data_IF_174254653338
#
_entry.id   IF_174254653338
#
_cell.length_a   1.000
_cell.length_b   1.000
_cell.length_c   1.000
_cell.angle_alpha   90.00
_cell.angle_beta   90.00
_cell.angle_gamma   90.00
#
_symmetry.space_group_name_H-M   'P 1'
#
loop_
_entity.id
_entity.type
_entity.pdbx_description
1 polymer ?
#
# COMPACT_ATOMS: atom_id res chain seq x y z
N UNK A 1 -20.39 19.52 12.30
CA UNK A 1 -19.51 18.93 11.30
C UNK A 1 -20.18 19.15 10.01
N UNK A 2 -19.39 19.82 9.26
CA UNK A 2 -19.40 20.76 7.75
C UNK A 2 -19.32 19.60 6.31
N UNK A 3 -20.14 19.45 6.13
CA UNK A 3 -20.41 18.49 4.97
C UNK A 3 -19.34 18.55 3.82
N UNK A 4 -18.47 19.54 3.89
CA UNK A 4 -17.53 20.43 2.91
C UNK A 4 -15.88 19.27 3.40
N UNK A 5 -16.21 19.51 4.70
CA UNK A 5 -15.14 19.17 5.13
C UNK A 5 -15.02 17.53 5.66
N UNK A 6 -15.54 17.02 5.97
CA UNK A 6 -16.25 15.70 6.19
C UNK A 6 -15.64 14.92 4.55
N UNK A 7 -15.99 15.57 3.56
CA UNK A 7 -15.39 15.15 1.86
C UNK A 7 -14.34 14.96 1.67
N UNK A 8 -13.64 16.35 2.34
CA UNK A 8 -12.53 16.64 2.06
C UNK A 8 -11.40 15.77 3.03
N UNK A 9 -11.84 15.37 3.76
CA UNK A 9 -11.29 14.28 4.93
C UNK A 9 -11.26 12.90 4.19
N UNK A 10 -12.49 12.65 3.66
CA UNK A 10 -12.45 11.42 2.73
C UNK A 10 -11.54 11.09 1.34
N UNK A 11 -11.36 12.12 0.82
CA UNK A 11 -10.65 12.44 -0.46
C UNK A 11 -8.81 12.41 0.12
N UNK A 12 -8.84 13.22 1.07
CA UNK A 12 -7.24 12.90 1.61
C UNK A 12 -7.01 11.29 1.96
N UNK A 13 -7.74 10.58 2.79
CA UNK A 13 -7.62 9.22 3.68
C UNK A 13 -7.42 8.27 2.07
N UNK A 14 -8.37 8.26 1.33
CA UNK A 14 -8.08 7.75 -0.12
C UNK A 14 -6.98 8.12 -0.71
N UNK A 15 -6.09 9.15 -1.10
CA UNK A 15 -4.72 9.17 -1.31
C UNK A 15 -4.18 9.10 -0.44
N UNK A 16 -4.00 8.88 1.00
CA UNK A 16 -2.83 8.39 1.86
C UNK A 16 -3.19 6.61 1.53
N UNK A 17 -3.88 5.89 1.45
CA UNK A 17 -4.35 4.67 0.79
C UNK A 17 -3.53 4.43 -0.39
N UNK A 18 -3.60 5.10 -1.52
CA UNK A 18 -3.35 5.26 -2.32
C UNK A 18 -1.63 5.29 -2.53
N UNK A 19 -1.37 5.86 -1.72
CA UNK A 19 0.10 6.30 -1.31
C UNK A 19 1.30 5.26 -0.89
N UNK A 20 0.27 4.12 0.31
CA UNK A 20 0.50 3.36 1.24
C UNK A 20 0.96 2.02 -0.20
N UNK A 21 -0.39 1.72 -0.90
CA UNK A 21 -0.66 0.70 -2.17
C UNK A 21 0.91 1.32 -2.89
N UNK A 22 1.02 2.16 -3.31
CA UNK A 22 2.27 2.47 -4.58
C UNK A 22 3.44 1.88 -3.78
N UNK A 23 3.46 1.99 -2.34
CA UNK A 23 5.09 1.83 -1.80
C UNK A 23 4.99 -0.07 -1.87
N UNK A 24 4.36 -0.76 -2.07
CA UNK A 24 4.01 -2.07 -2.00
C UNK A 24 4.79 -2.63 -3.49
N UNK A 25 5.05 -1.92 -4.20
CA UNK A 25 5.51 -1.97 -5.40
C UNK A 25 7.11 -1.41 -5.70
N UNK A 26 7.80 -2.11 -6.85
CA UNK A 26 8.74 -1.55 -6.89
C UNK A 26 9.04 -0.49 -7.05
N UNK A 27 10.14 0.46 -6.09
CA UNK A 27 10.44 1.54 -6.63
C UNK A 27 10.30 2.56 -7.98
N UNK A 28 10.37 3.34 -7.74
CA UNK A 28 10.64 4.00 -9.23
C UNK A 28 10.34 5.72 -9.31
N UNK A 29 10.85 6.12 -10.05
CA UNK A 29 11.14 7.57 -10.43
C UNK A 29 10.09 8.57 -9.44
N UNK A 30 9.05 8.01 -9.14
CA UNK A 30 7.49 8.57 -8.91
C UNK A 30 7.24 8.57 -7.54
N UNK A 31 8.91 8.04 -6.67
CA UNK A 31 8.06 7.33 -5.23
C UNK A 31 8.60 9.05 -4.45
N UNK A 32 9.31 9.96 -4.52
CA UNK A 32 8.44 11.05 -4.07
C UNK A 32 7.80 11.72 -3.99
N UNK A 33 7.10 11.98 -5.19
CA UNK A 33 5.68 12.25 -5.60
C UNK A 33 4.87 11.43 -4.41
N UNK A 34 5.06 10.08 -4.37
CA UNK A 34 4.24 9.27 -3.56
C UNK A 34 4.09 9.46 -1.95
N UNK A 35 5.35 9.82 -1.63
CA UNK A 35 5.91 10.25 -0.42
C UNK A 35 5.62 11.57 0.12
N UNK A 36 5.23 12.50 -0.59
CA UNK A 36 4.46 13.88 -0.55
C UNK A 36 3.18 13.82 -1.05
N UNK A 37 2.34 12.69 -1.68
CA UNK A 37 1.23 12.67 -1.42
C UNK A 37 0.44 12.29 -0.24
N UNK A 38 1.60 10.91 0.67
CA UNK A 38 1.29 10.56 1.87
C UNK A 38 1.50 11.40 2.85
N UNK A 39 1.80 12.54 2.90
CA UNK A 39 2.43 13.45 3.76
C UNK A 39 0.78 14.15 4.05
N UNK A 40 0.86 14.79 2.58
CA UNK A 40 0.07 15.77 2.65
C UNK A 40 -1.65 14.85 3.12
N UNK A 41 -1.95 13.40 2.17
CA UNK A 41 -2.78 13.14 3.16
C UNK A 41 -2.94 12.51 4.46
N UNK A 42 -2.05 12.14 4.83
CA UNK A 42 -2.00 11.88 6.70
C UNK A 42 -2.03 13.61 7.73
N UNK A 43 -1.57 14.38 6.87
CA UNK A 43 -1.96 15.93 7.46
C UNK A 43 -3.47 16.19 7.57
N UNK A 44 -4.51 15.85 6.87
CA UNK A 44 -5.35 16.25 7.25
C UNK A 44 -6.60 14.73 7.82
N UNK A 45 -6.16 13.76 7.40
CA UNK A 45 -7.16 12.76 8.13
C UNK A 45 -6.97 11.88 9.27
N UNK A 46 -5.39 11.62 9.37
CA UNK A 46 -4.18 11.66 10.75
C UNK A 46 -3.04 11.92 11.06
N UNK A 47 -3.15 13.31 11.40
CA UNK A 47 -2.17 14.52 11.55
C UNK A 47 -1.69 14.25 12.38
N UNK A 48 -1.81 13.09 13.42
CA UNK A 48 -0.87 12.31 14.89
C UNK A 48 0.57 11.34 13.96
N UNK A 49 0.19 10.66 12.50
CA UNK A 49 1.10 10.26 11.76
C UNK A 49 1.67 10.75 10.70
N UNK A 50 1.25 12.02 10.28
CA UNK A 50 2.03 12.67 9.50
C UNK A 50 3.36 12.91 9.72
N UNK A 51 4.37 13.15 10.86
CA UNK A 51 5.41 12.87 11.10
C UNK A 51 6.32 12.06 10.50
N UNK A 52 5.57 10.59 10.59
CA UNK A 52 6.12 9.43 10.17
C UNK A 52 6.56 9.47 8.47
N UNK A 53 5.32 9.98 7.67
CA UNK A 53 5.59 10.53 6.55
C UNK A 53 6.73 11.39 5.91
N UNK A 54 6.90 12.06 6.45
CA UNK A 54 7.80 13.64 6.85
C UNK A 54 9.01 13.12 6.83
N UNK A 55 9.51 12.09 7.55
CA UNK A 55 10.79 11.68 8.37
C UNK A 55 11.36 10.39 6.98
N UNK A 56 10.10 9.46 6.42
CA UNK A 56 10.12 8.95 5.01
C UNK A 56 10.86 9.65 3.80
N UNK A 57 9.95 10.74 3.62
CA UNK A 57 10.55 11.64 2.70
C UNK A 57 11.66 12.32 2.96
N UNK A 58 12.20 12.98 4.16
CA UNK A 58 13.40 13.65 4.27
C UNK A 58 14.38 12.63 4.07
N UNK A 59 14.20 11.18 4.40
CA UNK A 59 15.25 10.21 4.28
C UNK A 59 15.49 10.52 3.34
N UNK A 60 14.55 9.91 2.31
CA UNK A 60 14.41 9.49 0.46
C UNK A 60 15.01 10.94 0.18
N UNK A 61 14.79 12.32 0.44
CA UNK A 61 15.94 13.40 -0.01
C UNK A 61 17.02 13.26 0.19
N UNK A 62 17.65 13.14 1.23
CA UNK A 62 19.10 13.20 1.66
C UNK A 62 20.00 12.12 0.65
N UNK A 63 19.17 10.49 0.28
CA UNK A 63 19.73 9.93 -0.78
C UNK A 63 18.93 8.97 -1.31
N UNK A 64 18.41 9.75 -2.69
CA UNK A 64 17.72 8.99 -3.59
C UNK A 64 18.09 8.15 -4.31
N UNK A 65 18.53 7.10 -3.89
CA UNK A 65 18.72 6.21 -4.40
C UNK A 65 17.52 4.43 -4.78
N UNK A 66 17.11 4.81 -5.77
CA UNK A 66 16.29 3.56 -6.06
C UNK A 66 17.12 2.77 -6.33
N UNK A 67 18.30 1.99 -6.67
CA UNK A 67 19.30 0.99 -6.91
C UNK A 67 19.20 0.10 -5.67
N UNK A 68 19.77 0.71 -4.58
CA UNK A 68 19.27 0.12 -3.41
C UNK A 68 17.92 -0.13 -2.51
N UNK A 69 17.05 0.97 -3.00
CA UNK A 69 15.71 0.70 -2.53
C UNK A 69 15.04 -0.42 -3.50
N UNK A 70 15.18 -1.42 -4.76
CA UNK A 70 15.05 -2.06 -5.42
C UNK A 70 15.41 -3.27 -4.87
N UNK A 71 17.00 -3.39 -4.50
CA UNK A 71 17.58 -4.37 -3.94
C UNK A 71 16.46 -4.65 -2.02
N UNK A 72 16.80 -3.94 -1.76
CA UNK A 72 15.79 -3.75 -0.52
C UNK A 72 14.40 -4.14 -0.99
N UNK A 73 13.52 -3.91 -1.85
CA UNK A 73 12.01 -4.58 -2.09
C UNK A 73 12.49 -5.80 -2.42
N UNK A 74 13.39 -6.08 -2.71
CA UNK A 74 13.26 -7.47 -3.79
C UNK A 74 13.62 -8.73 -2.32
N UNK A 75 14.30 -8.09 -1.66
CA UNK A 75 15.23 -9.12 -0.64
C UNK A 75 13.74 -9.24 0.23
N UNK A 76 12.94 -8.16 0.69
CA UNK A 76 11.82 -8.17 1.39
C UNK A 76 10.86 -8.46 0.88
N UNK A 77 10.28 -8.88 -0.38
CA UNK A 77 9.19 -9.32 -0.61
C UNK A 77 9.22 -10.11 -2.02
N UNK A 78 10.44 -10.10 -2.84
CA UNK A 78 9.89 -11.29 -3.98
C UNK A 78 11.41 -12.56 -4.15
N UNK A 79 11.93 -12.47 -3.20
CA UNK A 79 13.16 -13.41 -2.68
C UNK A 79 14.74 -13.07 -4.04
N UNK A 80 15.47 -13.83 -4.09
CA UNK A 80 15.12 -15.55 -4.05
C UNK A 80 15.50 -16.31 -2.77
N UNK A 81 15.40 -15.87 -1.77
CA UNK A 81 15.40 -16.12 -0.66
C UNK A 81 13.91 -16.50 0.62
N UNK A 82 14.21 -17.03 1.71
CA UNK A 82 12.63 -16.96 2.04
C UNK A 82 12.32 -15.26 1.94
N UNK A 83 11.05 -14.92 1.89
CA UNK A 83 10.13 -13.73 2.24
C UNK A 83 10.87 -13.32 3.57
N UNK A 84 11.55 -12.12 3.61
CA UNK A 84 11.62 -11.12 5.05
C UNK A 84 10.21 -10.66 5.71
N UNK A 85 8.96 -10.38 4.52
CA UNK A 85 8.02 -10.24 5.45
C UNK A 85 6.55 -10.01 3.83
N UNK A 86 6.20 -11.57 3.70
CA UNK A 86 5.61 -12.21 2.68
C UNK A 86 4.54 -11.00 2.60
N UNK A 87 3.92 -10.53 1.32
CA UNK A 87 3.09 -9.29 1.38
C UNK A 87 1.71 -9.63 1.00
N UNK A 88 1.61 -10.98 1.50
CA UNK A 88 -0.18 -11.71 1.38
C UNK A 88 -0.78 -11.97 2.56
N UNK A 89 -1.68 -11.20 2.64
CA UNK A 89 -3.32 -11.28 3.84
C UNK A 89 -2.96 -13.14 4.29
N UNK A 90 -3.21 -14.12 3.97
CA UNK A 90 -3.59 -15.25 4.23
C UNK A 90 -2.19 -15.74 4.42
N UNK A 91 -0.89 -15.25 4.21
CA UNK A 91 0.61 -15.46 4.96
C UNK A 91 0.50 -15.83 6.18
N UNK A 92 -0.20 -14.59 6.88
CA UNK A 92 -0.17 -14.16 8.50
C UNK A 92 -1.27 -14.88 8.92
N UNK A 93 -2.93 -14.99 8.30
CA UNK A 93 -3.95 -15.66 8.62
C UNK A 93 -4.23 -16.83 8.79
N UNK A 94 -3.37 -17.94 7.58
CA UNK A 94 -3.53 -19.27 7.26
C UNK A 94 -2.69 -19.97 7.99
N UNK A 95 -1.41 -19.63 8.85
CA UNK A 95 -0.34 -20.41 9.15
C UNK A 95 0.90 -20.47 8.79
N UNK A 96 1.44 -19.05 7.82
CA UNK A 96 2.00 -19.38 7.15
C UNK A 96 1.57 -19.62 5.86
N UNK A 97 0.51 -19.71 5.03
CA UNK A 97 0.79 -20.43 3.84
C UNK A 97 -0.39 -18.90 2.57
N UNK A 98 0.27 -18.97 1.71
CA UNK A 98 -0.05 -17.94 1.28
C UNK A 98 -1.24 -18.73 -0.15
N UNK A 99 -2.20 -17.83 -0.99
CA UNK A 99 -3.56 -18.33 -1.22
C UNK A 99 -3.94 -19.25 -0.57
N UNK A 100 -4.37 -18.75 0.62
CA UNK A 100 -4.97 -19.94 1.41
C UNK A 100 -6.65 -19.36 1.56
N UNK A 101 -7.41 -19.83 2.59
CA UNK A 101 -8.73 -19.59 2.85
C UNK A 101 -9.17 -17.42 2.55
N UNK A 102 -8.60 -17.25 3.42
CA UNK A 102 -8.90 -15.73 3.49
C UNK A 102 -8.60 -14.70 2.57
N UNK A 103 -7.64 -15.59 1.46
CA UNK A 103 -7.35 -14.99 0.37
C UNK A 103 -8.49 -15.18 -0.61
N UNK A 104 -9.60 -16.03 -0.08
CA UNK A 104 -10.54 -15.81 -1.61
C UNK A 104 -11.54 -15.08 -0.42
N UNK A 105 -11.52 -14.73 0.72
CA UNK A 105 -12.40 -14.00 1.37
C UNK A 105 -12.43 -12.67 0.98
N UNK A 106 -10.76 -12.17 0.78
CA UNK A 106 -10.36 -11.07 0.06
C UNK A 106 -11.29 -10.44 -0.88
N UNK A 107 -11.09 -11.96 -2.20
CA UNK A 107 -11.99 -11.54 -3.62
C UNK A 107 -13.00 -11.43 -3.40
N UNK A 108 -13.98 -12.35 -2.22
CA UNK A 108 -15.23 -11.97 -1.99
C UNK A 108 -15.87 -10.62 -1.79
N UNK A 109 -14.95 -10.06 -1.09
CA UNK A 109 -15.32 -8.68 -0.66
C UNK A 109 -15.23 -7.62 -1.63
N UNK A 110 -14.63 -7.57 -2.45
CA UNK A 110 -14.14 -7.11 -3.70
C UNK A 110 -15.56 -7.08 -4.80
N UNK A 111 -15.87 -8.48 -5.04
CA UNK A 111 -17.14 -8.86 -5.77
C UNK A 111 -18.22 -8.24 -4.95
N UNK A 112 -18.64 -8.14 -3.95
CA UNK A 112 -19.42 -7.78 -3.68
C UNK A 112 -19.68 -6.26 -3.49
N UNK A 113 -18.77 -5.41 -3.76
CA UNK A 113 -19.00 -4.11 -4.47
C UNK A 113 -18.97 -3.68 -5.76
N UNK A 114 -18.90 -5.36 -6.73
CA UNK A 114 -18.78 -5.44 -8.13
C UNK A 114 -17.69 -5.18 -8.45
N UNK A 115 -16.56 -5.14 -7.88
CA UNK A 115 -15.47 -4.97 -8.28
C UNK A 115 -14.83 -6.02 -9.01
N UNK A 116 -14.17 -6.22 -9.74
CA UNK A 116 -13.40 -7.56 -10.76
C UNK A 116 -12.03 -7.69 -10.11
N UNK A 117 -11.08 -8.25 -9.88
CA UNK A 117 -9.47 -8.50 -10.45
C UNK A 117 -9.81 -7.95 -11.67
N UNK A 118 -8.59 -6.58 -11.90
CA UNK A 118 -8.09 -6.02 -13.23
C UNK A 118 -7.36 -7.19 -13.85
N UNK A 119 -7.55 -7.68 -15.53
CA UNK A 119 -7.11 -8.77 -15.90
C UNK A 119 -5.91 -8.85 -16.42
N UNK A 120 -4.99 -7.87 -15.83
CA UNK A 120 -3.26 -7.51 -15.90
C UNK A 120 -2.74 -7.72 -14.33
N UNK A 121 -3.53 -8.20 -13.60
CA UNK A 121 -2.84 -8.83 -11.95
C UNK A 121 -2.74 -10.19 -11.95
N UNK A 122 -1.12 -10.53 -11.83
CA UNK A 122 -0.29 -11.67 -11.03
C UNK A 122 -0.73 -11.86 -10.04
N UNK A 123 -0.99 -10.93 -9.14
CA UNK A 123 -1.20 -10.78 -7.57
C UNK A 123 -2.20 -11.89 -7.11
N UNK A 124 -2.16 -12.66 -6.19
CA UNK A 124 -3.25 -13.07 -5.44
C UNK A 124 -4.33 -11.92 -4.53
N UNK A 125 -5.25 -11.69 -4.47
CA UNK A 125 -6.36 -10.76 -4.31
C UNK A 125 -6.22 -10.36 -2.84
N UNK A 126 -5.21 -11.11 -2.12
CA UNK A 126 -4.85 -10.74 -0.52
C UNK A 126 -3.47 -10.08 -1.02
N UNK A 127 -3.08 -9.77 -1.86
CA UNK A 127 -1.77 -8.68 -2.15
C UNK A 127 -1.85 -8.01 -0.98
N UNK A 128 -1.33 -6.86 -0.26
CA UNK A 128 -1.47 -5.83 0.88
C UNK A 128 -1.44 -4.70 -0.30
N UNK A 129 -1.14 -4.14 -1.24
CA UNK A 129 -1.08 -3.36 -2.44
C UNK A 129 -1.83 -3.38 -2.78
N UNK A 130 -3.27 -4.25 -2.88
CA UNK A 130 -4.68 -4.93 -3.53
C UNK A 130 -5.72 -4.53 -2.53
N UNK A 131 -5.14 -4.91 -1.17
CA UNK A 131 -6.23 -4.56 0.12
C UNK A 131 -6.13 -2.94 -0.10
N UNK A 132 -4.73 -2.30 -0.06
CA UNK A 132 -4.96 -1.15 -0.13
C UNK A 132 -6.02 -0.48 -0.99
N UNK A 133 -5.52 -0.75 -2.20
CA UNK A 133 -6.42 -0.29 -2.59
C UNK A 133 -8.05 -0.40 -3.41
N UNK A 134 -7.90 -1.36 -2.77
CA UNK A 134 -9.86 -1.29 -2.03
C UNK A 134 -10.19 -0.29 -1.15
N UNK A 135 -9.61 -0.18 -0.23
CA UNK A 135 -9.77 1.19 0.67
C UNK A 135 -9.84 2.44 0.32
N UNK A 136 -9.84 2.75 -1.09
CA UNK A 136 -9.92 4.36 -1.26
C UNK A 136 -10.61 3.80 -2.90
N UNK A 137 -11.37 3.04 -3.43
CA UNK A 137 -11.81 2.48 -4.49
C UNK A 137 -13.20 3.90 -4.13
#
# INVERSE_FOLDING_TARGET
>A
MNSKDDLNRHDARGRAYQALSALYHPPAATLEAVLTSLKGGLELCYPELAPYADDLLAEYREQPDLGELRDDYTRLFLGPGPLVAVPYGSFYLDGGRTMGPTTLEAQQHYRAVGLKPGGKFKQPPDFIATELEFMFF
#
